data_IF_563402075843
#
_entry.id   IF_563402075843
#
_cell.length_a   1.000
_cell.length_b   1.000
_cell.length_c   1.000
_cell.angle_alpha   90.00
_cell.angle_beta   90.00
_cell.angle_gamma   90.00
#
_symmetry.space_group_name_H-M   'P 1'
#
loop_
_entity.id
_entity.type
_entity.pdbx_description
1 polymer ?
#
# COMPACT_ATOMS: atom_id res chain seq x y z
N UNK A 1 -23.11 9.90 20.00
CA UNK A 1 -22.94 11.13 20.98
C UNK A 1 -21.54 10.87 21.62
N UNK A 2 -20.36 11.88 20.76
CA UNK A 2 -19.71 11.60 21.89
C UNK A 2 -19.31 12.57 22.69
N UNK A 3 -18.58 12.05 24.16
CA UNK A 3 -18.30 12.56 25.43
C UNK A 3 -16.98 13.52 24.85
N UNK A 4 -17.41 14.85 24.97
CA UNK A 4 -16.51 16.14 24.98
C UNK A 4 -14.91 15.44 25.76
N UNK A 5 -15.36 15.28 27.01
CA UNK A 5 -14.57 15.18 28.20
C UNK A 5 -14.12 13.79 27.84
N UNK A 6 -14.26 12.91 27.25
CA UNK A 6 -13.92 11.46 27.09
C UNK A 6 -12.62 11.63 25.85
N UNK A 7 -12.79 12.40 24.89
CA UNK A 7 -12.31 12.63 23.92
C UNK A 7 -11.33 13.63 24.25
N UNK A 8 -11.55 14.09 24.83
CA UNK A 8 -10.15 15.26 25.52
C UNK A 8 -9.41 14.71 26.99
N UNK A 9 -9.88 13.25 27.05
CA UNK A 9 -9.14 12.50 27.94
C UNK A 9 -8.00 11.89 27.05
N UNK A 10 -8.45 11.05 26.33
CA UNK A 10 -7.93 9.99 25.19
C UNK A 10 -6.96 10.73 24.25
N UNK A 11 -7.09 12.21 23.77
CA UNK A 11 -6.59 12.70 23.48
C UNK A 11 -4.94 13.29 23.89
N UNK A 12 -5.26 13.46 25.09
CA UNK A 12 -4.36 13.52 26.03
C UNK A 12 -3.14 12.86 26.35
N UNK A 13 -3.79 11.37 26.92
CA UNK A 13 -3.58 10.26 27.31
C UNK A 13 -2.52 9.91 25.91
N UNK A 14 -2.80 9.79 24.36
CA UNK A 14 -2.56 9.23 23.48
C UNK A 14 -1.15 10.21 22.88
N UNK A 15 -1.09 11.54 23.09
CA UNK A 15 -0.04 12.57 22.69
C UNK A 15 0.80 13.08 24.18
N UNK A 16 0.46 12.51 25.09
CA UNK A 16 1.65 13.04 26.37
C UNK A 16 2.30 11.95 26.75
N UNK A 17 1.13 10.58 26.93
CA UNK A 17 1.13 9.12 27.79
C UNK A 17 1.83 8.32 26.63
N UNK A 18 1.66 8.66 25.14
CA UNK A 18 1.93 7.35 24.28
C UNK A 18 3.01 8.04 23.04
N UNK A 19 2.69 9.85 23.04
CA UNK A 19 3.90 10.46 22.12
C UNK A 19 3.15 10.33 20.27
N UNK A 20 1.54 9.92 20.40
CA UNK A 20 1.37 9.68 19.49
C UNK A 20 0.32 10.85 18.96
N UNK A 21 0.39 11.24 17.73
CA UNK A 21 -0.61 12.57 17.46
C UNK A 21 -1.92 12.08 17.65
N UNK A 22 -2.85 13.06 17.55
CA UNK A 22 -4.31 12.38 17.29
C UNK A 22 -4.68 13.54 16.42
N UNK A 23 -5.87 12.74 15.34
CA UNK A 23 -6.53 13.47 14.47
C UNK A 23 -8.09 13.25 15.17
N UNK A 24 -8.80 14.12 15.04
CA UNK A 24 -10.56 13.98 15.19
C UNK A 24 -10.51 14.34 13.61
N UNK A 25 -11.43 13.14 13.59
CA UNK A 25 -11.92 12.94 11.53
C UNK A 25 -13.77 12.62 11.92
N UNK A 26 -14.40 12.98 10.99
CA UNK A 26 -15.54 12.80 10.99
C UNK A 26 -16.31 11.43 10.48
N UNK A 27 -17.06 10.67 11.02
CA UNK A 27 -17.65 8.99 11.05
C UNK A 27 -18.03 8.97 9.68
N UNK A 28 -16.85 8.70 8.67
CA UNK A 28 -16.39 8.37 7.32
C UNK A 28 -16.37 7.05 7.25
N UNK A 29 -16.34 6.57 5.94
CA UNK A 29 -15.91 5.04 5.38
C UNK A 29 -14.17 5.11 5.87
N UNK A 30 -13.28 4.38 6.60
CA UNK A 30 -12.40 4.38 6.44
C UNK A 30 -11.58 5.18 6.96
N UNK A 31 -11.91 6.44 7.78
CA UNK A 31 -11.95 7.54 8.67
C UNK A 31 -10.81 7.98 7.32
N UNK A 32 -9.82 8.51 8.19
CA UNK A 32 -8.42 9.55 8.04
C UNK A 32 -7.33 8.49 6.98
N UNK A 33 -6.79 7.47 8.38
CA UNK A 33 -5.95 6.96 7.73
C UNK A 33 -6.08 5.65 6.85
N UNK A 34 -7.24 5.18 6.94
CA UNK A 34 -7.92 4.31 5.69
C UNK A 34 -7.45 4.89 4.31
N UNK A 35 -8.55 5.77 4.54
CA UNK A 35 -8.56 6.91 3.00
C UNK A 35 -7.57 7.13 2.47
N UNK A 36 -6.41 7.83 2.82
CA UNK A 36 -5.07 8.20 2.20
C UNK A 36 -4.15 6.88 2.07
N UNK A 37 -4.48 5.99 2.72
CA UNK A 37 -3.22 5.02 2.74
C UNK A 37 -3.83 4.07 1.57
N UNK A 38 -5.49 3.68 1.42
CA UNK A 38 -5.73 3.15 0.25
C UNK A 38 -5.88 3.12 -0.88
N UNK A 39 -6.28 4.66 -1.17
CA UNK A 39 -5.92 5.52 -2.20
C UNK A 39 -4.62 5.32 -2.67
N UNK A 40 -3.90 6.08 -1.95
CA UNK A 40 -2.34 5.69 -2.49
C UNK A 40 -1.80 4.56 -2.75
N UNK A 41 -2.56 3.43 -1.93
CA UNK A 41 -1.74 2.25 -2.40
C UNK A 41 -3.12 2.03 -3.74
N UNK A 42 -3.48 1.81 -4.05
CA UNK A 42 -4.73 2.05 -5.27
C UNK A 42 -3.91 2.57 -6.57
N UNK A 43 -3.56 3.64 -6.33
CA UNK A 43 -3.07 4.57 -7.16
C UNK A 43 -1.90 3.59 -8.07
N UNK A 44 -1.14 3.64 -7.03
CA UNK A 44 0.72 3.09 -7.22
C UNK A 44 0.45 1.71 -7.77
N UNK A 45 -0.19 0.83 -7.65
CA UNK A 45 -0.93 -0.11 -8.02
C UNK A 45 -1.19 -0.14 -9.64
N UNK A 46 -2.32 0.68 -9.81
CA UNK A 46 -2.95 0.36 -10.86
C UNK A 46 -1.91 1.49 -11.98
N UNK A 47 -1.16 2.36 -11.56
CA UNK A 47 0.33 3.22 -12.25
C UNK A 47 1.13 2.31 -12.55
N UNK A 48 1.48 1.52 -11.83
CA UNK A 48 2.72 0.27 -12.04
C UNK A 48 2.31 -0.84 -12.96
N UNK A 49 0.93 -1.14 -12.91
CA UNK A 49 0.28 -1.97 -14.04
C UNK A 49 0.39 -1.18 -15.25
N UNK A 50 0.06 -0.21 -15.61
CA UNK A 50 -0.34 0.60 -16.74
C UNK A 50 1.33 1.25 -17.28
N UNK A 51 2.06 1.37 -16.35
CA UNK A 51 3.97 1.83 -17.15
C UNK A 51 4.42 0.65 -17.21
N UNK A 52 3.39 -1.10 -16.88
CA UNK A 52 4.20 -2.48 -16.99
C UNK A 52 5.18 -2.66 -16.23
N UNK A 53 5.72 -2.12 -15.04
CA UNK A 53 6.45 -2.64 -14.39
C UNK A 53 6.41 -3.88 -13.17
N UNK A 54 7.14 -4.28 -12.66
CA UNK A 54 7.22 -5.31 -12.32
C UNK A 54 6.69 -5.33 -11.21
N UNK A 55 6.41 -6.33 -10.21
CA UNK A 55 6.11 -6.21 -8.63
C UNK A 55 7.12 -5.89 -7.71
N UNK A 56 7.80 -6.48 -7.95
CA UNK A 56 9.61 -5.17 -7.56
C UNK A 56 9.97 -3.99 -7.51
N UNK A 57 9.97 -3.38 -9.15
CA UNK A 57 9.88 -2.68 -9.34
C UNK A 57 8.83 -1.38 -8.76
N UNK A 58 7.96 -2.09 -8.71
CA UNK A 58 7.21 -0.87 -8.22
C UNK A 58 7.19 -0.70 -6.70
N UNK A 59 7.16 -2.46 -6.30
CA UNK A 59 7.37 -1.83 -4.54
C UNK A 59 8.81 -1.08 -4.20
N UNK A 60 9.84 -1.07 -5.02
CA UNK A 60 11.38 -0.64 -4.65
C UNK A 60 10.96 1.28 -5.18
N UNK A 61 10.52 1.83 -5.63
CA UNK A 61 9.77 2.82 -6.05
C UNK A 61 9.07 3.26 -5.14
N UNK A 62 7.69 2.72 -4.62
CA UNK A 62 7.01 2.96 -4.03
C UNK A 62 7.17 2.53 -2.73
N UNK A 63 8.64 2.72 -2.09
CA UNK A 63 8.96 2.87 -0.52
C UNK A 63 9.48 4.03 0.15
N UNK A 64 10.75 3.25 0.20
CA UNK A 64 11.91 4.03 0.86
C UNK A 64 12.38 5.78 0.33
N UNK A 65 12.49 5.85 -1.75
CA UNK A 65 12.25 6.91 -2.11
C UNK A 65 11.21 7.78 -1.88
N UNK A 66 10.33 7.21 -1.47
CA UNK A 66 9.00 8.39 -1.60
C UNK A 66 8.69 8.17 0.25
N UNK A 67 9.45 8.19 0.94
CA UNK A 67 9.82 8.19 2.17
C UNK A 67 8.85 7.36 2.73
N UNK A 68 8.03 6.55 2.12
CA UNK A 68 7.25 5.44 2.87
C UNK A 68 7.92 4.07 3.15
N UNK A 69 7.39 3.13 4.26
CA UNK A 69 7.68 2.17 4.33
C UNK A 69 8.26 1.38 3.43
N UNK A 70 9.30 0.47 3.67
CA UNK A 70 10.08 -0.20 3.18
C UNK A 70 9.26 -1.37 2.14
N UNK A 71 8.32 -1.79 2.60
CA UNK A 71 7.47 -2.55 2.18
C UNK A 71 7.12 -2.53 0.28
N UNK A 72 7.05 -1.40 -0.02
CA UNK A 72 6.07 -1.14 -1.00
C UNK A 72 4.96 -1.24 -1.06
N UNK A 73 3.80 -1.27 -2.41
CA UNK A 73 2.75 -1.41 -2.49
C UNK A 73 2.05 -2.64 -2.57
N UNK A 74 2.57 -3.75 -3.53
CA UNK A 74 2.43 -5.13 -3.68
C UNK A 74 2.68 -5.73 -2.74
N UNK A 75 4.12 -5.99 -1.81
CA UNK A 75 4.04 -6.74 -0.67
C UNK A 75 3.41 -5.90 0.40
N UNK A 76 3.30 -4.89 0.53
CA UNK A 76 2.11 -4.42 1.20
C UNK A 76 0.31 -5.63 1.50
N UNK A 77 -0.20 -5.46 0.34
CA UNK A 77 -0.96 -6.06 -0.39
C UNK A 77 -0.89 -7.68 -0.26
N UNK A 78 -0.07 -8.04 -0.21
CA UNK A 78 0.61 -9.46 0.22
C UNK A 78 0.91 -9.74 1.85
N UNK A 79 0.98 -8.44 2.48
CA UNK A 79 0.98 -8.39 4.53
C UNK A 79 -0.48 -8.18 4.92
N UNK A 80 -1.07 -7.69 3.93
CA UNK A 80 -2.41 -7.56 4.74
C UNK A 80 -3.31 -8.40 4.62
N UNK A 81 -3.90 -8.79 3.15
CA UNK A 81 -4.29 -9.97 2.32
C UNK A 81 -5.21 -9.23 1.26
N UNK A 82 -5.21 -10.13 0.16
CA UNK A 82 -5.49 -9.27 -1.11
C UNK A 82 -7.05 -8.95 -0.78
N UNK A 83 -7.40 -10.48 -0.38
CA UNK A 83 -9.14 -10.46 -0.13
C UNK A 83 -9.76 -9.37 0.64
N UNK A 84 -9.02 -8.98 2.03
CA UNK A 84 -9.64 -8.00 2.54
C UNK A 84 -9.35 -6.81 2.10
N UNK A 85 -8.39 -6.35 1.29
CA UNK A 85 -8.39 -5.18 0.49
C UNK A 85 -8.96 -5.01 -0.37
N UNK A 86 -9.46 -5.96 -1.16
CA UNK A 86 -10.69 -6.60 -2.44
C UNK A 86 -11.98 -5.73 -0.93
N UNK A 87 -11.90 -6.29 -0.37
CA UNK A 87 -13.53 -5.89 0.58
C UNK A 87 -13.58 -4.90 0.79
N UNK A 88 -12.26 -3.73 1.49
CA UNK A 88 -12.43 -2.16 1.47
C UNK A 88 -12.64 -1.87 0.84
N UNK A 89 -11.86 -1.87 -0.94
CA UNK A 89 -12.03 -1.28 -1.65
C UNK A 89 -13.86 -1.10 -2.06
N UNK A 90 -14.12 -2.54 -2.30
CA UNK A 90 -15.87 -2.62 -2.52
C UNK A 90 -16.93 -1.92 -0.81
N UNK A 91 -16.15 -2.04 -0.08
CA UNK A 91 -17.17 -1.27 0.84
C UNK A 91 -16.96 0.41 0.09
N UNK A 92 -15.71 1.03 0.18
CA UNK A 92 -15.49 2.03 -0.23
C UNK A 92 -16.45 2.60 -0.80
N UNK A 93 -16.58 1.77 -2.38
CA UNK A 93 -17.36 1.71 -3.57
C UNK A 93 -18.77 2.21 -3.10
N UNK A 94 -19.23 1.36 -2.80
CA UNK A 94 -20.40 1.09 -1.81
C UNK A 94 -20.78 3.01 -1.22
N UNK A 95 -20.22 2.60 -0.10
CA UNK A 95 -20.01 3.86 0.72
C UNK A 95 -20.09 5.39 0.81
N UNK A 96 -19.11 5.42 0.03
CA UNK A 96 -18.70 6.55 -0.46
C UNK A 96 -19.52 7.54 -1.23
N UNK A 97 -19.27 8.66 -1.11
CA UNK A 97 -20.26 9.97 -2.14
C UNK A 97 -19.75 9.63 -3.51
N UNK A 98 -21.20 9.69 -4.57
CA UNK A 98 -20.66 9.08 -5.71
C UNK A 98 -20.10 10.58 -6.73
N UNK A 99 -19.46 11.34 -5.51
CA UNK A 99 -18.62 12.31 -6.47
C UNK A 99 -16.99 12.40 -5.97
N UNK A 100 -16.94 11.34 -4.94
CA UNK A 100 -15.82 11.17 -4.28
C UNK A 100 -14.64 10.73 -5.48
N UNK A 101 -13.49 10.53 -5.70
CA UNK A 101 -12.58 10.88 -6.43
C UNK A 101 -11.82 8.92 -6.63
N UNK A 102 -12.22 8.42 -5.15
CA UNK A 102 -11.91 7.28 -5.12
C UNK A 102 -12.54 6.07 -5.65
N UNK A 103 -14.22 6.27 -5.57
CA UNK A 103 -15.19 5.57 -6.94
C UNK A 103 -14.50 5.41 -8.19
N UNK A 104 -13.62 6.05 -8.77
CA UNK A 104 -13.12 5.74 -10.18
C UNK A 104 -11.80 5.27 -10.07
N UNK A 105 -10.99 5.24 -8.59
CA UNK A 105 -9.98 4.23 -8.72
C UNK A 105 -10.28 2.89 -8.33
N UNK A 106 -11.09 2.80 -7.37
CA UNK A 106 -11.59 1.42 -7.25
C UNK A 106 -12.35 0.42 -8.66
N UNK A 107 -11.36 0.49 -9.65
CA UNK A 107 -11.97 -0.57 -10.55
C UNK A 107 -11.06 -2.07 -10.34
N UNK A 108 -12.11 -2.68 -10.31
CA UNK A 108 -11.80 -4.34 -10.49
C UNK A 108 -10.75 -4.61 -11.15
N UNK A 109 -9.67 -4.89 -10.64
CA UNK A 109 -8.11 -5.27 -11.28
C UNK A 109 -8.36 -6.36 -11.43
N UNK A 110 -8.16 -7.01 -12.80
CA UNK A 110 -8.27 -8.75 -12.56
C UNK A 110 -7.86 -9.51 -12.66
N UNK A 111 -6.21 -9.43 -12.46
CA UNK A 111 -5.35 -9.98 -11.87
C UNK A 111 -5.58 -10.12 -9.81
N UNK A 112 -6.07 -9.20 -9.19
CA UNK A 112 -6.65 -9.36 -7.89
C UNK A 112 -7.88 -10.26 -7.51
N UNK A 113 -8.80 -10.39 -9.03
CA UNK A 113 -10.30 -10.92 -9.01
C UNK A 113 -9.31 -12.99 -8.92
N UNK A 114 -8.23 -12.86 -10.14
CA UNK A 114 -8.13 -14.50 -10.18
C UNK A 114 -6.91 -14.78 -9.03
N UNK A 115 -6.29 -13.87 -8.41
CA UNK A 115 -5.37 -14.44 -7.18
C UNK A 115 -6.11 -14.69 -6.13
N UNK A 116 -7.75 -14.04 -5.47
CA UNK A 116 -8.62 -14.39 -4.71
C UNK A 116 -9.34 -15.76 -5.02
N UNK A 117 -9.91 -15.98 -6.24
CA UNK A 117 -10.20 -17.12 -6.73
C UNK A 117 -9.32 -18.63 -6.70
N UNK A 118 -8.06 -18.34 -7.08
CA UNK A 118 -7.26 -19.38 -7.16
C UNK A 118 -6.86 -19.64 -5.41
N UNK A 119 -6.63 -18.75 -4.06
CA UNK A 119 -6.58 -19.04 -3.45
C UNK A 119 -5.36 -18.20 -2.69
N UNK A 120 -4.61 -17.49 -3.60
CA UNK A 120 -3.55 -16.62 -3.72
C UNK A 120 -3.93 -15.17 -2.81
N UNK A 121 -4.31 -14.97 -1.58
CA UNK A 121 -4.87 -14.20 -1.25
C UNK A 121 -3.85 -13.83 -0.16
N UNK A 122 -3.01 -13.45 -0.57
CA UNK A 122 -1.43 -13.11 0.77
C UNK A 122 -0.76 -14.02 1.42
N UNK A 123 0.04 -13.41 2.29
CA UNK A 123 0.66 -14.67 3.40
C UNK A 123 0.03 -15.67 4.33
N UNK A 124 -1.40 -15.18 4.54
CA UNK A 124 -2.17 -16.40 5.47
C UNK A 124 -2.82 -17.76 4.52
N UNK A 125 -2.83 -17.03 2.65
CA UNK A 125 -2.75 -18.16 1.84
C UNK A 125 -1.73 -18.46 0.92
N UNK A 126 -2.05 -19.51 -0.34
CA UNK A 126 -1.25 -19.74 -1.00
C UNK A 126 0.54 -18.72 -1.34
N UNK A 127 -0.23 -17.31 -1.43
CA UNK A 127 1.04 -16.86 -1.46
C UNK A 127 0.05 -15.33 -1.83
N UNK A 128 0.53 -14.78 -2.96
CA UNK A 128 -0.11 -13.23 -3.66
C UNK A 128 0.82 -12.99 -4.59
N UNK A 129 0.89 -11.31 -4.63
CA UNK A 129 1.88 -10.92 -5.25
C UNK A 129 3.44 -11.50 -4.99
N UNK A 130 3.57 -11.52 -3.98
CA UNK A 130 5.22 -12.56 -3.54
C UNK A 130 4.28 -14.04 -2.97
N UNK A 131 4.73 -15.28 -2.95
CA UNK A 131 4.87 -16.31 -2.60
C UNK A 131 6.08 -16.74 -1.96
N UNK A 132 6.13 -18.11 -1.20
CA UNK A 132 7.54 -18.59 -0.93
C UNK A 132 7.36 -20.09 -1.35
N UNK A 133 8.06 -20.24 -2.28
CA UNK A 133 8.45 -21.56 -3.11
C UNK A 133 8.73 -22.81 -2.00
N UNK A 134 8.39 -23.72 -1.55
CA UNK A 134 9.53 -24.41 -0.60
C UNK A 134 10.01 -26.12 -1.41
N UNK A 135 9.83 -25.79 -2.51
CA UNK A 135 10.19 -27.15 -3.51
C UNK A 135 11.45 -26.87 -3.66
N UNK A 136 11.95 -28.21 -3.48
CA UNK A 136 13.53 -28.36 -3.58
C UNK A 136 13.99 -28.25 -2.18
N UNK A 137 14.22 -27.83 -0.97
CA UNK A 137 14.37 -28.20 0.46
C UNK A 137 14.78 -26.54 0.77
N UNK A 138 14.77 -25.64 -0.43
CA UNK A 138 15.54 -24.19 0.33
C UNK A 138 13.65 -23.74 -0.11
N UNK A 139 13.72 -22.66 0.85
CA UNK A 139 13.04 -21.56 1.03
C UNK A 139 13.52 -20.20 -0.03
N UNK A 140 12.79 -20.28 -1.90
CA UNK A 140 12.83 -19.37 -2.90
C UNK A 140 11.56 -18.20 -2.67
N UNK A 141 12.05 -16.81 -2.68
CA UNK A 141 10.97 -15.90 -2.80
C UNK A 141 10.90 -15.60 -3.94
N UNK A 142 9.53 -15.79 -4.18
CA UNK A 142 8.65 -15.43 -5.79
C UNK A 142 8.24 -14.14 -5.86
N UNK A 143 8.05 -13.71 -7.28
CA UNK A 143 7.45 -12.72 -7.67
C UNK A 143 6.30 -12.78 -8.59
N UNK A 144 5.03 -12.54 -8.73
CA UNK A 144 4.46 -12.75 -9.72
C UNK A 144 4.57 -11.78 -10.91
N UNK A 145 4.98 -12.55 -11.96
CA UNK A 145 5.19 -12.02 -13.61
C UNK A 145 3.59 -11.40 -13.94
N UNK A 146 3.09 -10.03 -13.71
CA UNK A 146 1.64 -9.82 -14.10
C UNK A 146 1.60 -9.80 -15.08
N UNK A 147 2.40 -10.04 -16.49
CA UNK A 147 1.76 -9.91 -17.80
C UNK A 147 2.13 -11.61 -18.31
N UNK A 148 2.90 -12.45 -17.37
CA UNK A 148 2.56 -13.82 -18.10
C UNK A 148 1.93 -14.94 -17.48
N UNK A 149 1.44 -13.98 -15.75
CA UNK A 149 0.52 -14.36 -15.01
C UNK A 149 1.65 -16.13 -14.37
N UNK A 150 2.65 -15.82 -13.92
CA UNK A 150 3.83 -17.16 -13.61
C UNK A 150 4.80 -16.52 -12.74
N UNK A 151 4.88 -17.43 -11.37
CA UNK A 151 5.62 -16.87 -10.61
C UNK A 151 7.20 -16.78 -10.70
N UNK A 152 8.15 -16.02 -10.80
CA UNK A 152 9.31 -16.01 -11.02
C UNK A 152 10.22 -15.63 -9.94
N UNK A 153 11.84 -16.28 -9.55
CA UNK A 153 12.31 -15.89 -8.72
C UNK A 153 12.44 -14.47 -8.47
N UNK A 154 11.74 -14.28 -7.15
CA UNK A 154 12.21 -12.53 -6.90
C UNK A 154 13.29 -12.29 -7.04
N UNK A 155 13.88 -10.84 -7.71
CA UNK A 155 14.87 -10.35 -8.14
C UNK A 155 14.94 -8.70 -6.71
N UNK A 156 16.39 -8.27 -6.31
CA UNK A 156 16.38 -7.14 -5.37
C UNK A 156 16.44 -6.02 -6.49
N UNK A 157 15.56 -4.98 -6.61
CA UNK A 157 15.97 -3.85 -7.62
C UNK A 157 16.40 -2.74 -6.91
N UNK A 158 18.01 -2.57 -7.62
CA UNK A 158 18.60 -1.41 -7.42
C UNK A 158 17.91 -0.17 -8.34
N UNK A 159 17.55 1.02 -8.07
CA UNK A 159 16.77 1.94 -8.36
C UNK A 159 17.80 2.41 -8.60
N UNK A 160 19.24 2.88 -8.53
CA UNK A 160 20.56 3.51 -9.08
C UNK A 160 20.02 4.96 -8.72
N UNK A 161 19.29 5.18 -7.93
CA UNK A 161 19.43 7.04 -7.12
C UNK A 161 19.55 7.28 -6.38
N UNK A 162 20.57 8.01 -7.11
CA UNK A 162 21.65 8.86 -5.72
C UNK A 162 20.99 9.23 -4.36
N UNK A 163 21.71 8.62 -3.33
CA UNK A 163 21.10 8.55 -1.88
C UNK A 163 21.11 9.88 -1.59
N UNK A 164 20.22 10.50 -2.24
CA UNK A 164 20.28 12.05 -1.69
C UNK A 164 19.52 12.08 -0.24
N UNK A 165 20.27 12.81 0.92
CA UNK A 165 19.84 12.65 2.18
C UNK A 165 18.60 13.50 1.71
N UNK A 166 17.70 13.58 3.09
CA UNK A 166 16.66 14.63 3.28
C UNK A 166 17.27 16.12 3.43
N UNK A 167 18.52 16.27 4.07
CA UNK A 167 19.12 17.31 4.62
C UNK A 167 19.77 18.23 3.26
N UNK A 168 20.35 16.80 1.83
CA UNK A 168 20.42 17.54 1.24
C UNK A 168 19.71 18.18 0.22
N UNK A 169 18.18 17.71 0.02
CA UNK A 169 17.15 17.95 -0.52
C UNK A 169 16.54 19.91 -0.19
N UNK A 170 16.62 19.62 1.35
CA UNK A 170 16.50 20.54 2.14
C UNK A 170 17.06 22.06 1.76
N UNK A 171 18.47 21.34 1.70
CA UNK A 171 19.38 22.49 1.45
C UNK A 171 19.46 23.06 -0.24
N UNK A 172 18.92 22.29 -1.34
CA UNK A 172 18.73 22.29 -2.51
C UNK A 172 17.99 23.66 -3.08
N UNK A 173 18.94 24.54 -4.01
CA UNK A 173 18.64 25.89 -4.49
C UNK A 173 17.76 25.91 -5.65
N UNK A 174 17.73 24.83 -6.00
CA UNK A 174 17.28 24.05 -7.65
C UNK A 174 15.63 23.95 -7.15
N UNK A 175 14.88 24.17 -8.42
CA UNK A 175 13.47 23.87 -8.34
C UNK A 175 12.52 22.55 -7.68
N UNK A 176 13.26 21.35 -7.66
CA UNK A 176 13.26 20.11 -7.02
C UNK A 176 12.99 19.97 -5.61
N UNK A 177 14.10 20.98 -4.96
CA UNK A 177 14.20 21.21 -3.58
C UNK A 177 12.99 22.23 -3.26
N UNK A 178 12.20 22.21 -3.29
CA UNK A 178 11.18 23.16 -3.25
C UNK A 178 9.91 22.62 -2.49
N UNK A 179 9.48 20.94 -3.30
CA UNK A 179 8.81 20.41 -3.10
C UNK A 179 8.75 19.19 -2.49
#
# INVERSE_FOLDING_TARGET
>A
SNDVKKIDLLKNFCETGLGKGVIICGDTPGFLGNRIGVYAMQVAMTEAIKMNLSVEEADAVFGRPMGIPKTGVFALYYLIGIDLMSDVLKSFKKELPEKDEFRNLAEDIPIIKKLIETGYTGRKGKGGFYRINKSGGNKILEALDLNKNEYLPSKKIDLQIDKVNLSDLINRDDQYGKY
#
